data_IF_489333546259
#
_entry.id   IF_489333546259
#
_cell.length_a   1.000
_cell.length_b   1.000
_cell.length_c   1.000
_cell.angle_alpha   90.00
_cell.angle_beta   90.00
_cell.angle_gamma   90.00
#
_symmetry.space_group_name_H-M   'P 1'
#
loop_
_entity.id
_entity.type
_entity.pdbx_description
1 polymer ?
#
# COMPACT_ATOMS: atom_id res chain seq x y z
N UNK A 1 43.10 -20.21 54.45
CA UNK A 1 43.07 -20.45 53.39
C UNK A 1 41.78 -19.38 52.65
N UNK A 2 42.10 -19.33 51.38
CA UNK A 2 41.32 -18.17 50.80
C UNK A 2 40.29 -18.90 50.14
N UNK A 3 39.10 -18.16 49.54
CA UNK A 3 38.30 -18.12 48.64
C UNK A 3 37.03 -18.54 49.77
N UNK A 4 35.85 -18.18 48.62
CA UNK A 4 35.41 -17.92 47.88
C UNK A 4 33.86 -16.54 48.14
N UNK A 5 34.44 -15.38 46.79
CA UNK A 5 33.66 -14.07 46.60
C UNK A 5 32.80 -14.77 45.62
N UNK A 6 32.26 -15.13 45.16
CA UNK A 6 30.66 -15.30 43.81
C UNK A 6 30.00 -14.58 44.58
N UNK A 7 29.70 -12.71 43.79
CA UNK A 7 28.15 -12.33 43.83
C UNK A 7 27.72 -12.91 42.74
N UNK A 8 26.80 -13.42 41.91
CA UNK A 8 26.28 -13.88 40.65
C UNK A 8 25.77 -12.37 40.61
N UNK A 9 26.34 -11.67 39.80
CA UNK A 9 26.01 -11.15 38.24
C UNK A 9 24.71 -11.12 37.38
N UNK A 10 23.41 -11.12 38.32
CA UNK A 10 22.54 -11.26 37.06
C UNK A 10 22.03 -10.07 36.32
N UNK A 11 22.67 -10.06 35.15
CA UNK A 11 22.78 -9.04 34.32
C UNK A 11 21.38 -9.90 34.16
N UNK A 12 20.25 -8.43 34.03
CA UNK A 12 19.32 -8.11 33.19
C UNK A 12 19.00 -7.87 31.84
N UNK A 13 19.19 -8.21 31.04
CA UNK A 13 18.94 -8.59 30.12
C UNK A 13 17.45 -8.27 29.67
N UNK A 14 17.62 -6.31 29.48
CA UNK A 14 16.34 -6.07 28.98
C UNK A 14 16.64 -6.24 27.53
N UNK A 15 16.00 -7.09 26.76
CA UNK A 15 15.62 -7.77 25.24
C UNK A 15 14.66 -7.05 25.02
N UNK A 16 15.04 -5.44 24.96
CA UNK A 16 14.09 -4.61 24.05
C UNK A 16 13.52 -5.20 22.79
N UNK A 17 12.26 -6.20 23.06
CA UNK A 17 11.40 -6.76 22.32
C UNK A 17 10.90 -5.87 21.14
N UNK A 18 11.14 -5.31 20.44
CA UNK A 18 10.56 -4.49 19.15
C UNK A 18 9.56 -5.18 18.93
N UNK A 19 8.43 -4.54 19.29
CA UNK A 19 6.93 -5.21 18.68
C UNK A 19 7.05 -5.67 17.22
N UNK A 20 7.73 -7.19 17.25
CA UNK A 20 7.16 -7.43 15.71
C UNK A 20 5.78 -7.91 15.07
N UNK A 21 5.60 -6.53 14.62
CA UNK A 21 3.82 -6.90 13.75
C UNK A 21 3.60 -7.89 13.27
N UNK A 22 2.53 -8.52 13.22
CA UNK A 22 1.66 -9.52 12.23
C UNK A 22 1.72 -8.66 11.43
N UNK A 23 1.59 -9.52 9.67
CA UNK A 23 1.31 -8.83 8.72
C UNK A 23 0.19 -8.06 8.41
N UNK A 24 -1.01 -8.95 9.15
CA UNK A 24 -2.55 -8.29 9.17
C UNK A 24 -2.75 -7.04 10.15
N UNK A 25 -2.01 -7.04 10.95
CA UNK A 25 -1.55 -5.96 11.93
C UNK A 25 -1.48 -4.62 11.06
N UNK A 26 -0.10 -4.95 10.16
CA UNK A 26 0.76 -4.11 9.77
C UNK A 26 -0.51 -3.65 8.73
N UNK A 27 -0.92 -4.34 8.11
CA UNK A 27 -1.70 -4.01 7.21
C UNK A 27 -3.29 -3.12 7.53
N UNK A 28 -3.70 -3.43 8.67
CA UNK A 28 -5.03 -2.70 9.29
C UNK A 28 -4.48 -1.53 9.65
N UNK A 29 -3.08 -1.53 10.15
CA UNK A 29 -2.79 0.14 10.81
C UNK A 29 -2.57 0.95 9.61
N UNK A 30 -2.11 0.53 8.45
CA UNK A 30 -1.50 0.86 7.20
C UNK A 30 -3.33 1.60 6.83
N UNK A 31 -4.16 0.91 6.70
CA UNK A 31 -5.61 1.21 6.40
C UNK A 31 -5.89 2.47 7.07
N UNK A 32 -6.58 2.27 8.51
CA UNK A 32 -6.22 3.10 9.13
C UNK A 32 -5.81 4.38 9.24
N UNK A 33 -4.44 4.49 8.80
CA UNK A 33 -3.87 6.01 8.75
C UNK A 33 -4.50 6.70 7.92
N UNK A 34 -4.63 5.42 6.49
CA UNK A 34 -5.31 6.20 5.13
C UNK A 34 -6.72 6.77 5.57
N UNK A 35 -7.62 5.67 5.81
CA UNK A 35 -8.77 6.44 6.07
C UNK A 35 -8.79 7.67 7.20
N UNK A 36 -7.93 8.00 8.24
CA UNK A 36 -8.16 8.97 8.49
C UNK A 36 -7.33 10.67 8.33
N UNK A 37 -9.01 11.13 7.57
CA UNK A 37 -8.64 12.61 6.93
C UNK A 37 -7.98 13.29 7.69
N UNK A 38 -8.44 13.62 8.87
CA UNK A 38 -7.77 14.55 9.66
C UNK A 38 -5.86 14.66 9.65
N UNK A 39 -5.64 13.48 9.55
CA UNK A 39 -4.16 13.34 9.09
C UNK A 39 -3.58 13.48 7.47
N UNK A 40 -4.20 13.35 7.12
CA UNK A 40 -4.12 13.20 4.87
C UNK A 40 -5.36 13.33 4.72
N UNK A 41 -5.70 14.41 4.11
CA UNK A 41 -6.64 15.26 3.28
C UNK A 41 -6.91 14.53 1.93
N UNK A 42 -5.79 14.48 1.30
CA UNK A 42 -6.04 13.70 -0.15
C UNK A 42 -4.64 12.68 -0.16
N UNK A 43 -5.46 11.57 -0.95
CA UNK A 43 -4.00 10.41 -1.05
C UNK A 43 -2.69 10.85 -1.68
N UNK A 44 -1.68 10.58 -0.91
CA UNK A 44 0.14 10.81 -1.44
C UNK A 44 0.97 9.47 -1.69
N UNK A 45 1.26 9.10 -2.56
CA UNK A 45 2.36 8.16 -2.98
C UNK A 45 2.99 7.53 -1.75
N UNK A 46 3.18 8.03 -1.05
CA UNK A 46 3.68 7.24 0.23
C UNK A 46 3.03 6.49 0.82
N UNK A 47 1.97 6.63 0.90
CA UNK A 47 0.79 5.97 1.56
C UNK A 47 0.14 4.96 0.63
N UNK A 48 0.02 4.86 -0.86
CA UNK A 48 0.11 3.94 -1.82
C UNK A 48 0.95 2.88 -1.47
N UNK A 49 1.91 2.94 -1.54
CA UNK A 49 3.49 2.71 -1.11
C UNK A 49 3.38 1.89 -0.24
N UNK A 50 3.12 2.03 1.30
CA UNK A 50 3.07 1.30 2.02
C UNK A 50 1.87 0.42 2.02
N UNK A 51 0.56 0.36 1.66
CA UNK A 51 -0.71 -0.17 1.30
C UNK A 51 0.04 -1.50 0.46
N UNK A 52 1.12 -0.81 -0.60
CA UNK A 52 1.62 -1.66 -1.89
C UNK A 52 2.42 -2.70 -0.75
N UNK A 53 3.54 -2.78 -0.03
CA UNK A 53 4.13 -3.01 1.37
C UNK A 53 3.60 -4.12 1.83
N UNK A 54 2.83 -3.53 2.30
CA UNK A 54 1.71 -4.55 3.48
C UNK A 54 1.20 -5.63 2.75
N UNK A 55 0.71 -5.31 1.66
CA UNK A 55 0.02 -6.25 0.64
C UNK A 55 0.74 -7.28 0.05
N UNK A 56 2.06 -6.74 -0.52
CA UNK A 56 3.29 -7.67 -0.89
C UNK A 56 3.72 -8.68 0.09
N UNK A 57 3.49 -8.45 1.54
CA UNK A 57 4.37 -9.59 2.32
C UNK A 57 3.27 -10.16 2.85
N UNK A 58 2.18 -10.35 2.10
CA UNK A 58 1.33 -11.84 1.83
C UNK A 58 1.90 -12.53 0.83
N UNK A 59 2.78 -13.86 0.60
CA UNK A 59 2.96 -14.61 -0.32
C UNK A 59 2.11 -15.09 -0.85
N UNK A 60 1.73 -14.68 -2.41
CA UNK A 60 1.26 -15.68 -3.75
C UNK A 60 2.34 -16.82 -3.53
N UNK A 61 1.50 -17.88 -2.82
CA UNK A 61 1.49 -19.02 -3.28
C UNK A 61 2.20 -20.27 -1.92
N UNK A 62 0.90 -21.27 -1.39
CA UNK A 62 1.89 -22.56 -1.35
C UNK A 62 2.15 -22.43 0.46
N UNK A 63 2.42 -21.54 0.66
CA UNK A 63 2.61 -21.30 2.69
C UNK A 63 1.10 -21.23 2.82
N UNK A 64 0.14 -22.46 2.73
CA UNK A 64 -0.92 -22.09 3.68
C UNK A 64 -1.22 -21.52 4.46
N UNK A 65 -1.78 -20.42 4.48
CA UNK A 65 -2.84 -19.31 5.13
C UNK A 65 -2.76 -20.25 6.66
N UNK A 66 -1.50 -19.93 7.24
CA UNK A 66 -2.04 -21.12 8.58
C UNK A 66 -2.13 -19.91 9.77
N UNK A 67 -2.81 -19.99 10.19
CA UNK A 67 -3.70 -19.22 11.93
C UNK A 67 -4.10 -17.72 11.32
N UNK A 68 -3.41 -16.61 12.79
CA UNK A 68 -3.78 -15.18 12.10
C UNK A 68 -2.93 -14.29 11.23
N UNK A 69 -2.58 -14.64 10.54
CA UNK A 69 -2.01 -14.52 9.23
C UNK A 69 -2.18 -14.45 8.00
N UNK A 70 -3.49 -14.34 8.42
CA UNK A 70 -4.24 -14.42 6.98
C UNK A 70 -5.40 -13.41 7.02
N UNK A 71 -5.53 -12.77 5.36
CA UNK A 71 -6.38 -11.77 5.06
C UNK A 71 -7.46 -12.42 5.40
N UNK A 72 -8.78 -11.84 6.31
CA UNK A 72 -9.90 -12.57 5.75
C UNK A 72 -10.37 -11.74 5.03
N UNK A 73 -11.75 -11.46 5.25
CA UNK A 73 -12.85 -11.08 3.91
C UNK A 73 -13.33 -9.92 4.15
N UNK A 74 -13.34 -9.64 5.22
CA UNK A 74 -13.24 -8.57 6.02
C UNK A 74 -12.47 -6.99 5.98
N UNK A 75 -10.91 -8.29 6.22
CA UNK A 75 -10.10 -6.96 5.58
C UNK A 75 -9.65 -7.03 4.52
N UNK A 76 -10.02 -7.74 3.58
CA UNK A 76 -9.71 -7.58 2.00
C UNK A 76 -10.42 -6.82 1.70
N UNK A 77 -11.86 -7.03 2.17
CA UNK A 77 -13.44 -6.17 1.54
C UNK A 77 -12.59 -4.50 1.72
N UNK A 78 -12.29 -4.36 3.08
CA UNK A 78 -11.27 -2.75 3.81
C UNK A 78 -10.53 -2.48 2.59
N UNK A 79 -9.61 -3.27 2.24
CA UNK A 79 -8.65 -2.52 1.07
C UNK A 79 -8.77 -2.71 -0.21
N UNK A 80 -9.92 -3.22 -0.15
CA UNK A 80 -10.82 -2.81 -1.80
C UNK A 80 -11.36 -1.86 -1.62
N UNK A 81 -12.40 -1.02 -0.20
CA UNK A 81 -12.67 -0.16 -0.63
C UNK A 81 -11.81 1.04 -0.32
N UNK A 82 -10.76 1.12 0.51
CA UNK A 82 -9.47 1.71 0.50
C UNK A 82 -9.16 2.05 -1.02
N UNK A 83 -8.69 1.07 -1.69
CA UNK A 83 -8.03 1.32 -3.08
C UNK A 83 -9.56 2.07 -4.18
N UNK A 84 -10.72 1.42 -4.15
CA UNK A 84 -11.86 2.48 -5.07
C UNK A 84 -11.24 3.91 -4.50
N UNK A 85 -11.42 4.27 -3.11
CA UNK A 85 -11.29 5.71 -3.09
C UNK A 85 -10.13 6.36 -3.25
N UNK A 86 -8.54 5.59 -3.55
CA UNK A 86 -7.64 5.76 -4.11
C UNK A 86 -7.94 6.03 -5.68
N UNK A 87 -8.74 4.91 -6.45
CA UNK A 87 -9.00 5.02 -8.12
C UNK A 87 -9.81 6.55 -7.67
N UNK A 88 -11.11 6.62 -7.34
CA UNK A 88 -11.84 7.59 -7.03
C UNK A 88 -11.10 9.44 -6.99
N UNK A 89 -10.00 9.14 -6.33
CA UNK A 89 -9.14 10.73 -6.11
C UNK A 89 -8.69 10.82 -7.85
N UNK A 90 -7.95 9.62 -7.84
CA UNK A 90 -6.77 9.69 -8.94
C UNK A 90 -7.80 10.14 -10.01
N UNK A 91 -9.03 9.49 -10.21
CA UNK A 91 -10.26 9.86 -11.47
C UNK A 91 -10.47 11.33 -11.58
N UNK A 92 -10.61 11.73 -10.25
CA UNK A 92 -10.98 13.33 -10.18
C UNK A 92 -9.85 14.26 -10.11
N UNK A 93 -8.12 13.90 -9.94
CA UNK A 93 -7.34 14.51 -9.59
C UNK A 93 -7.62 15.52 -8.23
N UNK A 94 -8.12 14.54 -7.13
CA UNK A 94 -8.06 14.87 -6.20
C UNK A 94 -7.04 13.73 -5.11
N UNK A 95 -5.98 14.33 -5.55
CA UNK A 95 -4.83 13.58 -4.92
C UNK A 95 -3.43 14.49 -5.02
N UNK A 96 -2.39 14.19 -4.07
CA UNK A 96 -1.21 15.00 -3.94
C UNK A 96 -0.53 14.75 -5.49
N UNK A 97 -1.12 15.90 -6.57
CA UNK A 97 -0.36 16.26 -7.79
C UNK A 97 1.05 16.75 -7.61
N UNK A 98 1.69 17.16 -6.25
CA UNK A 98 2.78 17.25 -6.40
C UNK A 98 3.76 16.43 -6.13
N UNK A 99 3.27 15.29 -5.86
CA UNK A 99 4.11 14.28 -6.45
C UNK A 99 3.57 13.21 -7.66
N UNK A 100 5.80 13.19 -7.92
CA UNK A 100 5.72 12.86 -9.16
C UNK A 100 5.67 10.90 -9.31
N UNK A 101 5.39 10.52 -8.18
CA UNK A 101 5.39 8.98 -7.99
C UNK A 101 4.16 8.28 -7.54
N UNK A 102 3.47 9.46 -7.68
CA UNK A 102 1.75 8.66 -7.26
C UNK A 102 1.04 7.79 -7.96
N UNK A 103 1.65 8.69 -9.15
CA UNK A 103 0.96 8.00 -10.47
C UNK A 103 1.59 6.27 -10.69
N UNK A 104 2.78 5.84 -10.24
CA UNK A 104 3.84 4.91 -10.23
C UNK A 104 3.07 3.92 -8.99
N UNK A 105 3.17 4.55 -8.12
CA UNK A 105 2.59 3.67 -6.59
C UNK A 105 1.14 3.61 -7.28
N UNK A 106 0.26 4.01 -7.47
CA UNK A 106 -0.65 3.68 -7.82
C UNK A 106 -0.99 2.31 -9.02
N UNK A 107 -0.23 2.51 -9.90
CA UNK A 107 -0.44 1.27 -11.24
C UNK A 107 0.53 0.54 -10.16
N UNK A 108 1.46 0.37 -9.68
CA UNK A 108 2.14 -0.62 -8.27
C UNK A 108 0.85 -1.34 -7.81
N UNK A 109 0.52 -0.57 -7.26
CA UNK A 109 -0.56 -0.92 -6.14
C UNK A 109 -1.51 -2.16 -6.87
N UNK A 110 -2.05 -1.50 -7.47
CA UNK A 110 -3.38 -2.18 -8.82
C UNK A 110 -2.59 -3.39 -9.05
N UNK A 111 -1.40 -3.73 -9.70
CA UNK A 111 -0.43 -4.61 -10.08
C UNK A 111 -0.42 -5.71 -9.30
N UNK A 112 -0.16 -5.58 -7.55
CA UNK A 112 0.31 -6.08 -6.82
C UNK A 112 -1.40 -6.59 -6.53
N UNK A 113 -2.11 -5.91 -6.54
CA UNK A 113 -3.34 -6.31 -5.49
C UNK A 113 -4.53 -7.37 -6.47
N UNK A 114 -4.10 -7.37 -7.78
CA UNK A 114 -4.11 -8.08 -8.82
C UNK A 114 -3.68 -9.80 -8.79
N UNK A 115 -2.85 -9.85 -8.51
CA UNK A 115 -2.41 -11.41 -7.91
C UNK A 115 -2.67 -11.54 -6.26
N UNK A 116 -3.52 -11.08 -5.87
CA UNK A 116 -3.51 -11.65 -4.15
C UNK A 116 -4.68 -12.45 -4.43
N UNK A 117 -4.73 -13.82 -3.49
CA UNK A 117 -5.73 -14.78 -3.89
C UNK A 117 -7.03 -14.89 -2.96
N UNK A 118 -7.06 -13.94 -2.06
CA UNK A 118 -7.87 -13.14 -0.74
C UNK A 118 -9.25 -12.22 -1.54
N UNK A 119 -9.03 -11.87 -2.88
CA UNK A 119 -9.90 -11.46 -3.38
C UNK A 119 -10.55 -12.12 -4.36
N UNK A 120 -11.92 -11.89 -4.47
CA UNK A 120 -13.04 -12.55 -5.66
C UNK A 120 -12.38 -12.23 -6.95
N UNK A 121 -13.05 -13.25 -8.13
CA UNK A 121 -12.59 -13.10 -9.71
C UNK A 121 -13.28 -11.46 -10.21
N UNK A 122 -14.32 -10.74 -8.98
CA UNK A 122 -15.18 -10.10 -9.93
C UNK A 122 -14.34 -8.87 -9.21
N UNK A 123 -13.57 -8.59 -8.26
CA UNK A 123 -12.69 -7.54 -7.98
C UNK A 123 -11.04 -7.33 -8.35
N UNK A 124 -10.72 -9.00 -8.37
CA UNK A 124 -9.48 -8.64 -9.56
C UNK A 124 -9.85 -8.83 -10.74
N UNK A 125 -11.07 -8.53 -11.35
CA UNK A 125 -11.29 -8.37 -12.90
C UNK A 125 -11.16 -6.63 -12.58
N UNK A 126 -11.86 -5.86 -11.57
CA UNK A 126 -12.20 -4.52 -11.68
C UNK A 126 -10.39 -4.01 -11.56
N UNK A 127 -9.62 -4.73 -10.68
CA UNK A 127 -8.36 -4.35 -10.81
C UNK A 127 -7.95 -4.14 -11.79
N UNK A 128 -7.82 -5.03 -12.65
CA UNK A 128 -7.14 -5.17 -13.84
C UNK A 128 -8.09 -4.01 -15.02
N UNK A 129 -9.32 -3.82 -14.86
CA UNK A 129 -10.13 -2.76 -15.67
C UNK A 129 -9.27 -1.10 -14.87
N UNK A 130 -9.10 -0.93 -13.89
CA UNK A 130 -8.74 0.35 -13.37
C UNK A 130 -7.18 0.01 -13.78
N UNK A 131 -6.50 -1.06 -14.01
CA UNK A 131 -4.66 -0.56 -14.09
C UNK A 131 -4.95 -0.18 -15.87
N UNK A 132 -5.55 -1.10 -16.51
CA UNK A 132 -6.00 -0.76 -18.20
C UNK A 132 -6.51 1.28 -18.45
N UNK A 133 -7.21 1.32 -17.43
CA UNK A 133 -7.78 3.04 -17.28
C UNK A 133 -6.61 3.98 -17.38
N UNK A 134 -5.66 3.22 -16.05
CA UNK A 134 -4.53 4.42 -15.67
C UNK A 134 -3.62 4.36 -16.91
N UNK A 135 -3.16 3.19 -17.53
CA UNK A 135 -2.34 2.80 -18.43
C UNK A 135 -2.96 3.44 -19.89
N UNK A 136 -3.97 3.68 -20.27
CA UNK A 136 -4.25 4.21 -21.66
C UNK A 136 -4.52 5.42 -21.06
N UNK A 137 -5.03 6.34 -19.80
CA UNK A 137 -4.78 7.24 -20.05
C UNK A 137 -3.33 7.92 -20.24
N UNK A 138 -2.50 7.23 -19.85
CA UNK A 138 -0.88 7.95 -20.32
C UNK A 138 -0.52 7.70 -21.61
N UNK A 139 -1.28 6.38 -22.27
CA UNK A 139 -0.58 6.17 -23.75
C UNK A 139 -1.51 7.77 -24.64
N UNK A 140 -2.79 7.97 -24.12
CA UNK A 140 -3.59 8.51 -24.91
C UNK A 140 -3.52 10.00 -24.51
N UNK A 141 -2.80 10.50 -23.67
CA UNK A 141 -2.20 12.03 -23.34
C UNK A 141 -3.37 12.47 -22.21
N UNK A 142 -4.19 12.01 -21.94
CA UNK A 142 -5.68 11.58 -21.01
C UNK A 142 -5.72 11.85 -19.80
N UNK A 143 -4.49 12.41 -19.46
CA UNK A 143 -4.79 12.87 -18.10
C UNK A 143 -5.75 13.24 -17.09
N UNK A 144 -6.46 12.78 -16.26
CA UNK A 144 -7.44 13.73 -15.54
C UNK A 144 -6.91 14.88 -15.10
N UNK A 145 -7.20 16.00 -15.87
CA UNK A 145 -7.14 17.47 -15.56
C UNK A 145 -7.34 17.60 -13.77
N UNK A 146 -6.59 18.04 -12.95
CA UNK A 146 -6.70 18.37 -11.47
C UNK A 146 -6.94 19.87 -11.76
N UNK A 147 -8.39 20.10 -10.74
CA UNK A 147 -8.67 21.17 -10.43
C UNK A 147 -7.67 22.23 -9.90
N UNK A 148 -6.87 23.26 -11.17
CA UNK A 148 -6.22 24.38 -10.86
C UNK A 148 -4.45 24.10 -11.40
N UNK A 149 -4.08 23.16 -11.45
CA UNK A 149 -3.02 22.90 -12.26
C UNK A 149 -2.53 23.02 -13.62
N UNK A 150 -2.02 24.31 -13.45
CA UNK A 150 -0.70 24.66 -14.80
C UNK A 150 0.19 23.38 -15.46
N UNK A 151 -0.11 23.34 -16.59
CA UNK A 151 0.53 21.99 -16.97
C UNK A 151 2.08 22.27 -16.63
N UNK A 152 2.23 21.02 -16.24
CA UNK A 152 3.79 20.16 -16.26
C UNK A 152 4.37 19.72 -17.15
N UNK A 153 5.67 19.66 -18.02
CA UNK A 153 5.56 19.47 -19.66
C UNK A 153 5.36 18.08 -19.94
N UNK A 154 4.47 18.34 -20.67
CA UNK A 154 4.66 16.57 -21.10
C UNK A 154 6.08 16.15 -21.87
N UNK A 155 6.16 14.70 -21.59
CA UNK A 155 7.44 14.42 -21.93
C UNK A 155 7.30 14.23 -23.30
N UNK A 156 7.35 15.08 -24.38
CA UNK A 156 7.69 15.26 -25.67
C UNK A 156 8.40 14.22 -26.24
N UNK A 157 8.23 13.01 -26.61
CA UNK A 157 9.09 12.51 -27.24
C UNK A 157 8.81 12.76 -28.66
N UNK A 158 10.36 13.34 -28.93
CA UNK A 158 10.48 14.04 -30.45
C UNK A 158 10.65 12.88 -30.72
N UNK A 159 10.00 12.34 -31.57
CA UNK A 159 10.15 11.46 -32.62
C UNK A 159 10.59 12.13 -34.16
N UNK A 160 12.25 12.02 -34.34
CA UNK A 160 12.69 12.52 -35.79
C UNK A 160 13.34 11.14 -36.48
#
# INVERSE_FOLDING_TARGET
MLDDHSQGDEGDESSDKSEEWSKTGWLKYVLDCFKNKEKTPLPEGWQLHFINEAVFAFKSGDEECVDEECVDETLAAELFEVTQMIRNAWKKGEYDNSDTNFFYDYVSLLGTLQNQCFFSEEETTQFLLWLKEAVDSIILGARPAAPGSASCPAWDVAAQ
#
